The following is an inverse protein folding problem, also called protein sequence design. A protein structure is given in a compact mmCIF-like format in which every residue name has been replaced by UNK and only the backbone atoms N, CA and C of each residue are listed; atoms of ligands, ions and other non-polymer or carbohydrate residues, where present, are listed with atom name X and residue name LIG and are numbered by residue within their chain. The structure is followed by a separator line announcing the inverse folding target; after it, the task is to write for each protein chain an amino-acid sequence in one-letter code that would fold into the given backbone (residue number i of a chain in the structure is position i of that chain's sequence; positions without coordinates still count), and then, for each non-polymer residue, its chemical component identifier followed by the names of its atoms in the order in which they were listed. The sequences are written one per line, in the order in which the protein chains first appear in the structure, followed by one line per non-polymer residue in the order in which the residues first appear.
data_IF_046534445138
#
_entry.id   IF_046534445138
#
_cell.length_a   1.000
_cell.length_b   1.000
_cell.length_c   1.000
_cell.angle_alpha   90.00
_cell.angle_beta   90.00
_cell.angle_gamma   90.00
#
_symmetry.space_group_name_H-M   'P 1'
#
loop_
_entity.id
_entity.type
_entity.pdbx_description
1 polymer ?
#
# COMPACT_ATOMS: atom_id res chain seq x y z
N UNK A 1 -17.74 17.63 0.80
CA UNK A 1 -16.39 16.78 0.26
C UNK A 1 -15.57 17.30 -0.16
N UNK A 2 -14.22 17.96 0.01
CA UNK A 2 -13.53 18.49 -0.86
C UNK A 2 -12.97 17.06 -2.11
N UNK A 3 -13.16 17.44 -2.93
CA UNK A 3 -12.24 16.37 -4.06
C UNK A 3 -11.02 16.21 -3.63
N UNK A 4 -10.44 15.40 -3.25
CA UNK A 4 -9.25 14.93 -2.54
C UNK A 4 -8.93 14.65 -4.63
N UNK A 5 -7.50 16.06 -4.72
CA UNK A 5 -7.00 16.17 -6.23
C UNK A 5 -5.85 14.90 -6.06
N UNK A 6 -6.17 13.50 -6.12
CA UNK A 6 -5.15 12.38 -6.45
C UNK A 6 -4.26 12.85 -7.25
N UNK A 7 -2.94 12.23 -7.10
CA UNK A 7 -2.00 12.20 -8.32
C UNK A 7 -2.07 11.63 -9.55
N UNK A 8 -1.68 12.06 -10.60
CA UNK A 8 -2.35 11.73 -12.08
C UNK A 8 -1.78 10.14 -11.66
N UNK A 9 -2.24 9.66 -13.05
CA UNK A 9 -2.25 7.78 -13.11
C UNK A 9 -0.83 7.75 -13.63
N UNK A 10 -0.06 8.70 -14.44
CA UNK A 10 1.60 8.80 -14.80
C UNK A 10 2.26 9.05 -13.57
N UNK A 11 1.85 9.40 -12.87
CA UNK A 11 3.00 9.67 -11.18
C UNK A 11 2.70 8.47 -10.64
N UNK A 12 1.34 7.48 -10.38
CA UNK A 12 1.86 6.38 -9.76
C UNK A 12 2.47 5.34 -10.85
N UNK A 13 2.55 5.40 -12.70
CA UNK A 13 3.46 4.68 -13.07
C UNK A 13 4.80 5.00 -13.19
N UNK A 14 5.45 6.40 -12.72
CA UNK A 14 6.95 6.35 -12.56
C UNK A 14 7.08 6.11 -11.31
N UNK A 15 6.43 6.01 -10.11
CA UNK A 15 6.44 5.52 -8.72
C UNK A 15 6.86 4.25 -8.61
N UNK A 16 6.56 3.67 -10.00
CA UNK A 16 5.74 1.83 -9.86
C UNK A 16 7.43 1.09 -10.53
N UNK A 17 7.62 2.20 -11.57
CA UNK A 17 9.17 2.13 -12.30
C UNK A 17 10.12 2.38 -11.22
N UNK A 18 9.86 3.42 -10.57
CA UNK A 18 11.02 3.89 -9.39
C UNK A 18 11.05 2.52 -8.32
N UNK A 19 10.03 2.42 -8.52
CA UNK A 19 10.42 1.05 -6.77
C UNK A 19 10.89 0.04 -7.05
N UNK A 20 11.26 -0.26 -8.59
CA UNK A 20 12.33 -1.23 -9.35
C UNK A 20 13.65 -1.19 -8.48
N UNK A 21 14.03 0.21 -8.15
CA UNK A 21 15.45 0.44 -8.22
C UNK A 21 16.71 0.15 -9.80
N UNK A 22 15.69 -0.31 -10.45
CA UNK A 22 16.60 -0.88 -11.79
C UNK A 22 16.39 0.78 -12.35
N UNK A 23 17.80 0.79 -13.70
CA UNK A 23 17.43 1.86 -14.39
C UNK A 23 16.21 1.95 -15.51
N UNK A 24 15.44 3.01 -15.99
CA UNK A 24 14.67 2.78 -16.90
C UNK A 24 14.78 1.74 -17.80
N UNK A 25 16.26 1.87 -18.70
CA UNK A 25 16.51 1.49 -19.73
C UNK A 25 16.31 -0.03 -19.35
N UNK A 26 16.73 -0.43 -18.22
CA UNK A 26 16.77 -1.99 -18.17
C UNK A 26 15.25 -2.31 -17.72
N UNK A 27 14.58 -1.58 -16.92
CA UNK A 27 12.72 -1.40 -16.74
C UNK A 27 12.33 -1.89 -18.74
N UNK A 28 12.59 -0.74 -19.53
CA UNK A 28 12.52 -0.98 -20.99
C UNK A 28 13.03 -1.82 -21.71
N UNK A 29 13.87 -2.38 -21.63
CA UNK A 29 14.44 -3.88 -22.10
C UNK A 29 13.66 -5.66 -21.68
N UNK A 30 13.28 -5.42 -20.00
CA UNK A 30 12.68 -6.30 -19.65
C UNK A 30 11.20 -6.27 -19.82
N UNK A 31 10.69 -5.03 -20.28
CA UNK A 31 9.68 -4.87 -20.91
C UNK A 31 9.21 -5.22 -22.26
N UNK A 32 9.94 -5.45 -22.84
CA UNK A 32 10.05 -5.74 -24.20
C UNK A 32 9.81 -4.48 -25.33
N UNK A 33 9.89 -3.22 -24.57
CA UNK A 33 9.73 -1.78 -25.05
C UNK A 33 11.05 -0.92 -25.51
N UNK A 34 10.08 -0.14 -26.43
CA UNK A 34 11.81 0.95 -26.28
C UNK A 34 11.52 1.89 -25.41
N UNK A 35 13.21 2.75 -24.59
CA UNK A 35 12.59 3.47 -23.47
C UNK A 35 12.08 4.83 -23.72
N UNK A 36 12.18 4.84 -24.99
CA UNK A 36 11.22 6.17 -25.54
C UNK A 36 9.60 5.89 -24.96
N UNK A 37 9.46 4.45 -25.36
CA UNK A 37 7.65 4.21 -25.17
C UNK A 37 7.95 4.41 -23.65
N UNK A 38 8.72 3.58 -22.97
CA UNK A 38 8.73 4.29 -21.34
C UNK A 38 8.42 5.55 -20.63
N UNK A 39 9.66 6.17 -21.23
CA UNK A 39 9.65 7.56 -20.99
C UNK A 39 8.36 8.10 -21.50
N UNK A 40 7.22 7.98 -22.71
CA UNK A 40 6.06 8.38 -23.34
C UNK A 40 5.22 8.35 -22.50
N UNK A 41 5.14 7.05 -21.31
CA UNK A 41 4.38 6.42 -20.67
C UNK A 41 4.41 6.95 -18.93
N UNK A 42 5.36 7.63 -18.69
CA UNK A 42 6.00 8.15 -17.65
C UNK A 42 5.05 9.76 -17.42
N UNK A 43 5.27 10.49 -18.73
CA UNK A 43 5.11 11.68 -19.27
C UNK A 43 3.64 12.70 -18.52
N UNK A 44 3.44 13.21 -17.92
CA UNK A 44 1.67 13.69 -17.27
C UNK A 44 1.71 15.03 -18.75
N UNK A 45 1.55 14.55 -19.93
CA UNK A 45 0.84 15.18 -20.75
C UNK A 45 -0.63 14.97 -21.40
N UNK A 46 -1.51 16.07 -20.78
CA UNK A 46 -3.05 16.12 -21.41
C UNK A 46 -3.27 16.10 -22.78
N UNK A 47 -2.44 16.52 -23.48
CA UNK A 47 -2.43 16.51 -24.87
C UNK A 47 -2.51 15.34 -26.00
N UNK A 48 -1.82 14.38 -25.15
CA UNK A 48 -1.14 13.11 -25.69
C UNK A 48 -2.02 12.06 -24.48
N UNK A 49 -2.94 11.68 -24.73
CA UNK A 49 -3.45 10.40 -23.13
C UNK A 49 -2.86 9.35 -24.15
N UNK A 50 -1.18 9.27 -23.67
CA UNK A 50 -0.63 8.20 -24.27
C UNK A 50 -0.30 7.64 -22.49
N UNK A 51 -0.46 6.20 -22.38
CA UNK A 51 0.10 5.87 -21.32
C UNK A 51 0.73 3.95 -21.52
N UNK A 52 1.51 3.86 -20.60
CA UNK A 52 2.06 1.96 -20.65
C UNK A 52 1.16 1.28 -20.58
N UNK A 53 0.90 0.39 -21.25
CA UNK A 53 -0.17 -0.73 -21.00
C UNK A 53 -0.18 -1.54 -19.71
N UNK A 54 -1.54 -1.81 -19.28
CA UNK A 54 -1.66 -2.66 -17.90
C UNK A 54 -0.72 -3.79 -18.00
N UNK A 55 -1.02 -4.93 -19.31
CA UNK A 55 0.19 -5.76 -19.11
C UNK A 55 1.15 -5.43 -18.76
N UNK A 56 1.99 -4.69 -19.05
CA UNK A 56 3.45 -4.20 -18.69
C UNK A 56 3.66 -3.77 -16.99
N UNK A 57 2.55 -3.19 -17.10
CA UNK A 57 2.43 -2.82 -15.60
C UNK A 57 2.16 -4.03 -14.46
N UNK A 58 1.34 -5.06 -15.19
CA UNK A 58 1.06 -6.12 -14.86
C UNK A 58 2.82 -7.19 -14.71
N UNK A 59 3.12 -7.23 -15.63
CA UNK A 59 4.82 -8.03 -15.30
C UNK A 59 5.61 -7.38 -14.69
N UNK A 60 5.69 -6.32 -14.67
CA UNK A 60 6.34 -5.38 -13.56
C UNK A 60 6.47 -5.87 -12.27
N UNK A 61 5.04 -5.55 -11.95
CA UNK A 61 5.02 -6.44 -10.73
C UNK A 61 4.57 -7.82 -10.18
N UNK A 62 4.74 -8.45 -10.97
CA UNK A 62 5.21 -9.97 -11.19
C UNK A 62 6.64 -10.22 -11.06
N UNK A 63 7.63 -9.53 -11.49
CA UNK A 63 8.74 -9.63 -11.06
C UNK A 63 9.31 -8.75 -10.23
N UNK A 64 8.61 -7.21 -9.80
CA UNK A 64 9.00 -6.99 -8.69
C UNK A 64 7.87 -6.83 -7.88
N UNK A 65 7.27 -6.66 -6.77
CA UNK A 65 6.04 -6.94 -6.20
C UNK A 65 6.16 -5.19 -5.70
N UNK A 66 6.92 -4.93 -5.28
CA UNK A 66 7.46 -3.09 -4.63
C UNK A 66 6.55 -2.28 -5.80
N UNK A 67 6.37 -2.68 -6.59
CA UNK A 67 5.96 -1.77 -8.19
C UNK A 67 4.49 -1.55 -8.32
N UNK A 68 3.59 -2.34 -7.44
CA UNK A 68 2.16 -2.42 -7.76
C UNK A 68 1.89 -1.54 -6.73
N UNK A 69 2.81 -1.49 -5.42
CA UNK A 69 2.16 -0.45 -4.38
C UNK A 69 1.63 0.75 -5.02
N UNK A 70 2.17 1.45 -5.84
CA UNK A 70 1.84 2.95 -6.14
C UNK A 70 0.53 2.87 -6.89
N UNK A 71 0.75 1.90 -7.71
CA UNK A 71 -0.75 1.59 -8.48
C UNK A 71 -1.90 1.39 -7.84
N UNK A 72 -1.76 0.16 -6.86
CA UNK A 72 -2.48 0.37 -5.85
C UNK A 72 -3.26 1.28 -5.13
N UNK A 73 -2.49 2.50 -4.42
CA UNK A 73 -2.48 3.49 -3.56
C UNK A 73 -3.46 4.17 -4.57
N UNK A 74 -2.95 4.48 -5.70
CA UNK A 74 -3.42 5.07 -6.16
C UNK A 74 -4.97 5.18 -6.71
N UNK A 75 -5.32 3.43 -7.39
CA UNK A 75 -6.39 2.99 -7.25
C UNK A 75 -7.51 3.15 -6.25
N UNK A 76 -6.57 2.74 -4.69
CA UNK A 76 -7.57 3.10 -3.72
C UNK A 76 -8.05 4.22 -3.37
N UNK A 77 -6.83 5.41 -3.54
CA UNK A 77 -7.50 6.30 -3.06
C UNK A 77 -8.66 6.86 -4.12
N UNK A 78 -8.83 6.66 -5.78
CA UNK A 78 -10.10 7.00 -6.56
C UNK A 78 -11.24 6.30 -5.99
N UNK A 79 -11.03 5.25 -5.13
CA UNK A 79 -12.81 4.61 -4.96
C UNK A 79 -12.79 5.02 -3.35
N UNK A 80 -11.72 6.14 -2.98
CA UNK A 80 -12.23 6.38 -1.83
C UNK A 80 -11.86 5.92 -0.51
N UNK A 81 -10.48 4.98 -0.76
CA UNK A 81 -10.16 3.80 0.39
C UNK A 81 -8.52 4.28 0.36
N UNK A 82 -8.10 3.34 1.13
CA UNK A 82 -6.83 3.24 1.50
C UNK A 82 -6.10 2.07 1.17
N UNK A 83 -4.86 2.27 0.59
CA UNK A 83 -4.16 0.88 0.24
C UNK A 83 -2.98 0.83 1.73
N UNK A 84 -3.20 -0.41 2.26
CA UNK A 84 -2.60 -0.76 3.52
C UNK A 84 -1.54 -2.01 2.57
N UNK A 85 -0.22 -1.99 2.14
CA UNK A 85 0.52 -2.92 2.10
C UNK A 85 0.79 -4.00 2.65
N UNK A 86 0.44 -5.13 2.95
CA UNK A 86 1.00 -6.24 4.03
C UNK A 86 2.33 -6.57 3.94
N UNK A 87 2.93 -6.26 4.80
CA UNK A 87 4.23 -7.07 4.44
C UNK A 87 4.10 -8.28 5.44
N UNK A 88 4.33 -9.37 5.40
CA UNK A 88 3.89 -10.92 5.37
C UNK A 88 5.27 -10.74 6.45
N UNK A 89 5.73 -10.39 7.59
CA UNK A 89 6.70 -10.78 8.81
C UNK A 89 7.19 -12.23 8.11
N UNK A 90 8.45 -12.57 7.12
CA UNK A 90 8.93 -13.93 7.22
C UNK A 90 8.97 -14.94 8.48
N UNK A 91 8.55 -14.10 9.68
CA UNK A 91 8.73 -15.47 11.22
C UNK A 91 7.53 -15.52 11.68
N UNK A 92 6.36 -15.16 10.79
CA UNK A 92 5.30 -15.60 11.86
C UNK A 92 4.55 -16.90 11.81
N UNK A 93 5.09 -17.82 12.43
CA UNK A 93 5.31 -19.16 12.73
C UNK A 93 4.08 -19.26 13.15
N UNK A 94 3.24 -18.89 13.70
CA UNK A 94 1.40 -19.37 14.04
C UNK A 94 0.36 -18.04 13.98
N UNK A 95 -0.63 -18.67 13.27
CA UNK A 95 -1.77 -17.49 13.48
C UNK A 95 -2.64 -17.59 14.52
N UNK A 96 -1.80 -18.52 15.74
CA UNK A 96 -2.02 -18.34 17.40
C UNK A 96 -1.78 -17.54 18.02
N UNK A 97 -0.42 -17.26 17.72
CA UNK A 97 0.38 -16.24 18.15
C UNK A 97 -0.14 -14.48 17.73
N UNK A 98 -0.81 -14.27 16.66
CA UNK A 98 -1.55 -13.06 16.07
C UNK A 98 -2.75 -12.94 17.09
N UNK A 99 -3.64 -14.03 17.51
CA UNK A 99 -4.12 -14.25 18.13
C UNK A 99 -4.56 -13.26 19.77
N UNK A 100 -3.57 -13.68 20.43
CA UNK A 100 -2.27 -12.81 21.51
C UNK A 100 -2.36 -11.25 21.08
N UNK A 101 -1.78 -10.99 19.77
CA UNK A 101 -1.40 -10.03 19.97
C UNK A 101 -2.26 -9.22 19.24
N UNK A 102 -3.40 -9.72 18.67
CA UNK A 102 -4.60 -8.68 18.33
C UNK A 102 -5.24 -8.29 19.52
N UNK A 103 -5.65 -9.41 20.68
CA UNK A 103 -5.67 -9.34 21.66
C UNK A 103 -5.45 -8.18 22.75
N UNK A 104 -4.44 -8.10 23.12
CA UNK A 104 -3.54 -7.63 23.30
C UNK A 104 -3.42 -5.37 22.32
N UNK A 105 -3.17 -5.78 21.66
CA UNK A 105 -3.23 -4.03 21.06
C UNK A 105 -4.88 -3.98 21.02
N UNK A 106 -5.62 -4.03 20.57
CA UNK A 106 -6.97 -4.11 20.60
C UNK A 106 -7.28 -3.39 22.47
N UNK A 107 -6.94 -4.30 23.22
CA UNK A 107 -7.31 -4.01 24.62
C UNK A 107 -6.40 -2.57 24.82
N UNK A 108 -5.51 -2.49 24.57
CA UNK A 108 -4.66 -1.04 24.41
C UNK A 108 -5.50 0.30 23.72
N UNK A 109 -5.52 0.44 22.45
CA UNK A 109 -6.48 0.92 21.85
C UNK A 109 -7.49 1.47 22.60
N UNK A 110 -8.41 0.41 23.17
CA UNK A 110 -9.86 0.36 23.58
C UNK A 110 -9.48 0.96 24.99
N UNK A 111 -8.74 1.01 25.71
CA UNK A 111 -8.01 1.56 27.13
C UNK A 111 -7.59 3.30 26.75
N UNK A 112 -7.11 3.22 25.76
CA UNK A 112 -6.40 4.74 25.15
C UNK A 112 -7.51 5.40 24.83
N UNK A 113 -8.55 4.74 24.36
CA UNK A 113 -9.56 5.31 23.70
C UNK A 113 -10.48 6.17 24.79
N UNK A 114 -11.27 4.96 25.91
CA UNK A 114 -11.79 5.09 26.87
C UNK A 114 -10.90 6.55 27.91
N UNK A 115 -9.66 6.30 28.03
CA UNK A 115 -8.77 7.45 28.55
C UNK A 115 -9.01 9.30 27.76
N UNK A 116 -9.28 8.92 26.80
CA UNK A 116 -9.10 9.94 25.56
C UNK A 116 -10.83 10.89 25.67
N UNK A 117 -11.66 9.60 25.58
CA UNK A 117 -13.12 10.52 26.21
C UNK A 117 -13.10 10.68 27.28
N UNK A 118 -12.75 10.53 28.61
CA UNK A 118 -12.99 10.98 29.74
C UNK A 118 -11.83 12.28 30.20
N UNK A 119 -10.59 12.09 29.71
CA UNK A 119 -9.98 13.14 29.56
C UNK A 119 -10.00 14.55 28.44
N UNK A 120 -10.62 14.21 27.19
CA UNK A 120 -10.88 15.35 26.44
C UNK A 120 -9.36 15.74 26.01
N UNK A 121 -8.49 15.63 26.43
CA UNK A 121 -7.06 16.87 26.29
C UNK A 121 -6.13 16.46 24.89
N UNK A 122 -6.05 16.94 24.09
CA UNK A 122 -4.84 17.15 23.03
C UNK A 122 -3.79 15.30 22.97
N UNK A 123 -3.31 15.27 24.02
CA UNK A 123 -2.68 14.25 24.43
C UNK A 123 -2.99 13.20 24.31
N UNK A 124 -4.16 12.78 25.06
CA UNK A 124 -4.79 11.76 25.38
C UNK A 124 -5.46 11.13 23.76
N UNK A 125 -6.00 12.30 23.06
CA UNK A 125 -6.64 11.89 21.65
C UNK A 125 -5.75 10.94 20.82
N UNK A 126 -4.15 12.10 20.79
CA UNK A 126 -2.78 11.22 19.92
C UNK A 126 -2.82 10.26 20.45
N UNK A 127 -2.51 9.72 21.61
CA UNK A 127 -2.24 8.82 22.10
C UNK A 127 -3.22 7.49 21.91
N UNK A 128 -4.67 7.85 21.88
CA UNK A 128 -5.46 6.93 21.51
C UNK A 128 -5.25 6.92 20.15
N UNK A 129 -5.49 7.73 19.01
CA UNK A 129 -5.19 7.62 17.70
C UNK A 129 -3.83 6.35 17.31
N UNK A 130 -2.92 6.75 17.78
CA UNK A 130 -1.69 6.18 17.81
C UNK A 130 -1.78 4.69 18.02
N UNK A 131 -2.43 4.55 19.57
CA UNK A 131 -2.90 2.70 20.05
C UNK A 131 -4.03 2.15 19.07
N UNK A 132 -5.08 3.30 18.24
CA UNK A 132 -6.10 2.43 17.12
C UNK A 132 -5.10 2.37 16.08
N UNK A 133 -4.26 2.75 15.45
CA UNK A 133 -3.04 2.54 14.17
C UNK A 133 -2.42 0.93 14.52
N UNK A 134 -2.29 1.22 15.82
CA UNK A 134 -1.10 0.19 16.01
C UNK A 134 -2.48 -1.17 16.17
N UNK A 135 -2.98 -1.11 16.38
CA UNK A 135 -4.69 -2.16 16.64
C UNK A 135 -4.84 -2.21 15.11
N UNK A 136 -4.96 -2.06 14.92
CA UNK A 136 -5.37 -1.89 12.92
C UNK A 136 -4.35 -2.43 11.77
N UNK A 137 -2.84 -2.01 12.63
CA UNK A 137 -1.87 -2.80 11.82
C UNK A 137 -2.04 -4.04 12.01
N UNK A 138 -2.31 -4.71 13.77
CA UNK A 138 -2.06 -6.29 14.46
C UNK A 138 -3.49 -6.85 13.48
N UNK A 139 -4.47 -6.56 13.48
CA UNK A 139 -5.19 -6.93 12.79
C UNK A 139 -5.15 -7.37 10.86
N UNK A 140 -4.74 -6.15 10.74
CA UNK A 140 -4.41 -6.37 8.85
C UNK A 140 -3.12 -6.98 8.98
N UNK A 141 -2.06 -7.16 9.03
CA UNK A 141 -0.99 -8.59 9.61
C UNK A 141 -1.56 -10.07 9.78
N UNK A 142 -2.44 -10.26 10.63
CA UNK A 142 -3.41 -11.13 10.64
C UNK A 142 -4.41 -11.90 9.58
N UNK A 143 -4.58 -10.98 9.11
CA UNK A 143 -5.31 -10.61 7.66
C UNK A 143 -4.97 -11.44 6.80
N UNK A 144 -3.14 -10.86 6.58
CA UNK A 144 -2.72 -11.33 5.69
C UNK A 144 -1.69 -12.62 5.41
N UNK A 145 -1.78 -12.80 7.20
CA UNK A 145 -1.24 -14.36 7.23
C UNK A 145 -2.48 -15.48 6.71
N UNK A 146 -3.40 -14.93 7.36
CA UNK A 146 -4.58 -15.96 6.68
C UNK A 146 -4.94 -15.75 4.81
N UNK A 147 -4.65 -15.27 4.30
CA UNK A 147 -4.68 -14.55 3.27
C UNK A 147 -3.91 -15.68 2.50
N UNK A 148 -2.18 -15.65 2.45
CA UNK A 148 -1.11 -16.02 2.32
C UNK A 148 -1.24 -17.67 2.61
N UNK A 149 -1.75 -17.98 3.75
CA UNK A 149 -2.30 -19.39 3.44
C UNK A 149 -2.86 -20.09 2.58
N UNK A 150 -4.01 -18.98 1.73
CA UNK A 150 -5.68 -19.73 1.25
C UNK A 150 -4.60 -19.72 -0.02
N UNK A 151 -3.76 -19.33 -0.77
CA UNK A 151 -3.03 -18.80 -1.71
C UNK A 151 -1.69 -20.13 -2.02
N UNK A 152 -1.36 -20.19 -0.75
CA UNK A 152 -0.53 -21.62 -0.83
C UNK A 152 -1.15 -23.07 -0.88
N UNK A 153 -2.74 -22.92 -0.81
CA UNK A 153 -3.46 -24.43 -0.88
C UNK A 153 -4.08 -24.49 -2.13
#
# INVERSE_FOLDING_TARGET
MRPQRYATIQNAVCEAVEATGKRHQDVAAFLGIRGSTLSYGMEDNEDRPGGIGVNYLHRLAMDCPAAAVPLARHFAGLAGGVFQPVVSATNVTSLYAHCGEIARECGEAQAAAIRAAEKASSRSIADAEREIDEAVAALLRAKAAILANRCAA
#
